data_IF_109278900610
#
_entry.id   IF_109278900610
#
_cell.length_a   1.000
_cell.length_b   1.000
_cell.length_c   1.000
_cell.angle_alpha   90.00
_cell.angle_beta   90.00
_cell.angle_gamma   90.00
#
_symmetry.space_group_name_H-M   'P 1'
#
loop_
_entity.id
_entity.type
_entity.pdbx_description
1 polymer ?
#
# COMPACT_ATOMS: atom_id res chain seq x y z
N UNK A 1 9.36 10.72 -19.75
CA UNK A 1 9.11 9.65 -19.00
C UNK A 1 7.71 9.77 -17.71
N UNK A 2 8.34 10.73 -17.42
CA UNK A 2 7.71 10.60 -15.49
C UNK A 2 5.97 11.31 -16.20
N UNK A 3 5.89 12.39 -17.20
CA UNK A 3 4.52 12.66 -17.35
C UNK A 3 3.39 11.46 -17.90
N UNK A 4 4.28 11.05 -18.79
CA UNK A 4 3.57 9.34 -19.19
C UNK A 4 2.98 8.50 -18.32
N UNK A 5 4.02 7.99 -17.08
CA UNK A 5 3.59 7.85 -15.78
C UNK A 5 2.59 7.82 -15.29
N UNK A 6 2.54 9.09 -14.89
CA UNK A 6 1.68 9.57 -14.24
C UNK A 6 0.25 9.56 -14.97
N UNK A 7 0.14 10.43 -16.12
CA UNK A 7 -1.13 10.01 -16.96
C UNK A 7 -1.74 8.45 -16.47
N UNK A 8 -0.91 7.64 -17.41
CA UNK A 8 -1.20 6.35 -17.25
C UNK A 8 -1.63 5.48 -15.85
N UNK A 9 -0.93 6.16 -14.77
CA UNK A 9 -1.22 5.68 -13.26
C UNK A 9 -2.65 6.45 -13.06
N UNK A 10 -2.59 7.87 -13.36
CA UNK A 10 -4.15 8.10 -13.45
C UNK A 10 -5.32 7.83 -13.62
N UNK A 11 -4.96 7.08 -15.52
CA UNK A 11 -6.06 6.84 -16.12
C UNK A 11 -6.26 5.30 -15.60
N UNK A 12 -5.13 4.91 -15.00
CA UNK A 12 -5.65 3.15 -14.33
C UNK A 12 -6.21 3.36 -12.59
N UNK A 13 -6.00 4.68 -12.23
CA UNK A 13 -6.38 4.68 -10.67
C UNK A 13 -8.24 4.48 -10.88
N UNK A 14 -8.83 5.35 -11.72
CA UNK A 14 -10.22 5.28 -12.14
C UNK A 14 -10.70 4.35 -11.41
N UNK A 15 -10.64 2.65 -11.80
CA UNK A 15 -10.76 1.57 -11.77
C UNK A 15 -10.80 0.97 -9.90
N UNK A 16 -10.26 1.80 -9.01
CA UNK A 16 -9.95 1.38 -7.72
C UNK A 16 -10.40 2.24 -6.78
N UNK A 17 -9.86 3.90 -6.99
CA UNK A 17 -9.53 5.29 -6.16
C UNK A 17 -10.88 5.22 -5.27
N UNK A 18 -12.17 4.85 -6.10
CA UNK A 18 -13.94 5.23 -5.46
C UNK A 18 -13.76 4.10 -4.47
N UNK A 19 -13.31 3.17 -4.84
CA UNK A 19 -13.56 1.52 -3.92
C UNK A 19 -12.36 1.86 -2.60
N UNK A 20 -11.30 2.26 -2.87
CA UNK A 20 -10.26 2.11 -1.52
C UNK A 20 -10.50 3.66 -1.07
N UNK A 21 -10.81 4.48 -1.54
CA UNK A 21 -11.74 5.89 -0.45
C UNK A 21 -12.93 5.51 0.05
N UNK A 22 -13.65 4.31 -0.37
CA UNK A 22 -14.92 4.09 0.72
C UNK A 22 -14.17 2.99 1.28
N UNK A 23 -13.21 2.51 1.65
CA UNK A 23 -12.90 1.07 2.53
C UNK A 23 -11.88 2.18 3.17
N UNK A 24 -11.11 3.20 3.14
CA UNK A 24 -10.47 3.89 3.97
C UNK A 24 -11.41 4.59 5.00
N UNK A 25 -12.69 4.94 4.37
CA UNK A 25 -13.37 5.75 5.08
C UNK A 25 -13.89 5.04 6.06
N UNK A 26 -14.60 3.79 5.84
CA UNK A 26 -15.03 2.82 6.74
C UNK A 26 -14.40 2.24 7.76
N UNK A 27 -12.62 2.04 7.35
CA UNK A 27 -11.81 2.38 8.36
C UNK A 27 -11.36 3.53 9.29
N UNK A 28 -11.35 4.61 8.93
CA UNK A 28 -11.50 5.85 9.79
C UNK A 28 -10.15 6.36 9.51
N UNK A 29 -9.36 6.20 8.05
CA UNK A 29 -8.18 6.75 7.76
C UNK A 29 -8.26 8.02 6.50
N UNK A 30 -7.78 8.88 6.61
CA UNK A 30 -7.70 9.70 5.70
C UNK A 30 -7.93 8.85 3.94
N UNK A 31 -8.59 9.84 3.23
CA UNK A 31 -8.94 9.67 1.82
C UNK A 31 -7.51 9.38 0.71
N UNK A 32 -7.38 10.49 1.32
CA UNK A 32 -5.76 10.91 0.30
C UNK A 32 -4.70 9.96 0.50
N UNK A 33 -5.00 8.43 1.58
CA UNK A 33 -3.84 7.82 1.02
C UNK A 33 -4.25 6.38 0.41
N UNK A 34 -5.61 6.69 -0.22
CA UNK A 34 -5.73 6.15 -1.64
C UNK A 34 -5.26 6.41 -2.92
N UNK A 35 -4.21 7.61 -2.43
CA UNK A 35 -3.07 7.46 -3.99
C UNK A 35 -2.34 7.01 -3.83
N UNK A 36 -1.59 6.30 -2.32
CA UNK A 36 -0.62 5.58 -2.22
C UNK A 36 -0.25 4.23 -3.38
N UNK A 37 -1.37 4.05 -4.31
CA UNK A 37 -0.95 3.39 -5.19
C UNK A 37 -0.19 3.64 -6.51
N UNK A 38 -0.36 4.78 -6.42
CA UNK A 38 -0.01 5.93 -7.50
C UNK A 38 2.00 5.85 -7.47
N UNK A 39 1.88 6.26 -6.39
CA UNK A 39 3.47 5.95 -6.27
C UNK A 39 4.26 4.67 -6.01
N UNK A 40 3.49 3.38 -5.29
CA UNK A 40 3.89 2.46 -5.29
C UNK A 40 3.45 1.44 -6.69
N UNK A 41 2.74 1.66 -7.22
CA UNK A 41 2.35 0.50 -8.44
C UNK A 41 2.04 1.39 -9.65
N UNK A 42 1.76 2.94 -9.26
CA UNK A 42 1.36 3.49 -10.23
C UNK A 42 -0.24 2.72 -10.68
N UNK A 43 -0.78 2.14 -9.80
CA UNK A 43 -2.34 1.40 -9.88
C UNK A 43 -1.93 0.13 -10.77
N UNK A 44 -0.81 -0.41 -10.92
CA UNK A 44 -0.86 -1.60 -12.06
C UNK A 44 -1.08 -2.96 -10.60
N UNK A 45 -1.83 -3.61 -10.51
CA UNK A 45 -2.51 -4.73 -9.98
C UNK A 45 -1.36 -5.68 -10.33
N UNK A 46 -0.61 -6.02 -11.41
CA UNK A 46 0.48 -6.96 -11.67
C UNK A 46 2.21 -6.53 -11.75
N UNK A 47 1.68 -5.16 -10.56
CA UNK A 47 3.10 -4.35 -11.08
C UNK A 47 4.14 -5.40 -9.42
N UNK A 48 5.47 -5.46 -10.16
CA UNK A 48 6.72 -6.55 -10.06
C UNK A 48 7.74 -5.68 -9.33
N UNK A 49 8.40 -5.40 -8.68
CA UNK A 49 9.32 -5.00 -8.13
C UNK A 49 10.91 -5.67 -7.82
N UNK A 50 12.25 -5.13 -8.13
CA UNK A 50 12.96 -5.96 -7.98
C UNK A 50 13.57 -6.11 -6.44
N UNK A 51 12.70 -5.71 -5.36
CA UNK A 51 12.86 -6.36 -4.32
C UNK A 51 11.35 -7.58 -4.22
N UNK A 52 11.08 -8.06 -4.76
CA UNK A 52 9.93 -9.03 -4.94
C UNK A 52 8.69 -8.49 -4.40
N UNK A 53 8.47 -7.07 -4.18
CA UNK A 53 6.94 -6.36 -4.07
C UNK A 53 6.04 -6.65 -5.03
N UNK A 54 4.76 -6.34 -4.56
CA UNK A 54 3.85 -7.29 -5.80
C UNK A 54 2.75 -6.47 -5.81
N UNK A 55 2.13 -6.00 -6.99
CA UNK A 55 0.83 -6.01 -7.29
C UNK A 55 0.69 -4.69 -6.09
N UNK A 56 -0.94 -3.84 -6.40
CA UNK A 56 -1.30 -2.71 -6.27
C UNK A 56 -0.87 -1.84 -5.53
N UNK A 57 -0.45 -2.41 -4.24
CA UNK A 57 0.03 -1.88 -2.81
C UNK A 57 1.72 -2.55 -2.81
N UNK A 58 2.26 -2.85 -3.34
CA UNK A 58 3.93 -3.70 -3.48
C UNK A 58 3.95 -4.25 -2.20
N UNK A 59 3.22 -5.27 -1.89
CA UNK A 59 3.51 -6.06 -0.78
C UNK A 59 4.75 -7.10 -0.97
N UNK A 60 5.63 -6.68 -0.21
CA UNK A 60 6.88 -7.67 0.18
C UNK A 60 5.75 -9.06 0.55
N UNK A 61 6.47 -10.06 0.33
CA UNK A 61 5.57 -11.22 0.86
C UNK A 61 5.24 -11.18 2.40
N UNK A 62 6.49 -11.26 3.36
CA UNK A 62 6.34 -11.15 4.83
C UNK A 62 5.57 -10.22 4.97
N UNK A 63 5.53 -8.95 4.63
CA UNK A 63 4.42 -7.95 5.28
C UNK A 63 3.17 -8.42 4.70
N UNK A 64 2.97 -9.04 3.56
CA UNK A 64 1.82 -9.15 3.48
C UNK A 64 1.08 -10.42 4.46
N UNK A 65 1.59 -11.28 4.14
CA UNK A 65 1.75 -12.45 5.19
C UNK A 65 1.31 -12.21 6.61
N UNK A 66 1.89 -11.24 7.59
CA UNK A 66 1.32 -10.45 8.49
C UNK A 66 0.37 -10.04 8.69
N UNK A 67 -0.21 -8.94 7.59
CA UNK A 67 -1.30 -8.26 6.99
C UNK A 67 -2.52 -9.80 6.40
N UNK A 68 -2.33 -10.85 6.63
CA UNK A 68 -3.13 -12.04 6.39
C UNK A 68 -3.72 -12.19 5.03
N UNK A 69 -2.65 -11.64 3.93
CA UNK A 69 -2.39 -12.16 2.70
C UNK A 69 -1.83 -13.48 2.49
N UNK A 70 -3.15 -14.59 1.98
CA UNK A 70 -2.01 -15.80 1.37
C UNK A 70 -1.37 -15.94 0.27
N UNK A 71 -0.75 -17.26 0.32
CA UNK A 71 0.10 -17.22 -1.18
C UNK A 71 0.41 -18.43 -1.02
N UNK A 72 0.21 -19.30 -2.16
CA UNK A 72 0.19 -20.51 -2.41
C UNK A 72 0.93 -20.77 -3.42
N UNK A 73 0.65 -21.85 -4.58
CA UNK A 73 1.49 -22.13 -5.90
C UNK A 73 0.48 -21.74 -7.00
N UNK A 74 -0.37 -21.38 -6.82
CA UNK A 74 -1.51 -20.81 -7.45
C UNK A 74 -2.32 -19.72 -7.35
N UNK A 75 -2.26 -19.05 -6.35
CA UNK A 75 -3.23 -17.70 -5.93
C UNK A 75 -1.71 -17.12 -5.20
N UNK A 76 -1.73 -16.01 -5.39
CA UNK A 76 -1.18 -14.67 -4.37
C UNK A 76 -2.00 -13.74 -4.40
N UNK A 77 -2.07 -13.41 -3.06
CA UNK A 77 -3.24 -12.15 -2.24
C UNK A 77 -2.66 -10.88 -2.80
N UNK A 78 -1.66 -10.73 -2.88
CA UNK A 78 -1.00 -9.15 -3.38
C UNK A 78 -1.53 -8.77 -4.42
N UNK A 79 -2.19 -10.10 -5.39
CA UNK A 79 -2.51 -9.43 -6.62
C UNK A 79 -4.27 -9.08 -6.72
N UNK A 80 -4.54 -9.48 -5.58
CA UNK A 80 -5.98 -8.68 -5.12
C UNK A 80 -6.07 -8.16 -4.78
N UNK A 81 -6.37 -6.83 -5.83
CA UNK A 81 -6.67 -5.44 -5.34
C UNK A 81 -7.53 -5.28 -4.38
N UNK A 82 -8.68 -6.19 -3.87
CA UNK A 82 -9.34 -6.08 -2.80
C UNK A 82 -8.96 -6.51 -1.55
N UNK A 83 -7.95 -7.87 -1.29
CA UNK A 83 -7.72 -8.03 0.05
C UNK A 83 -6.46 -7.26 0.08
N UNK A 84 -5.40 -7.00 -1.27
CA UNK A 84 -4.48 -6.08 -0.75
C UNK A 84 -4.70 -4.77 -0.27
N UNK A 85 -6.03 -4.00 -0.59
CA UNK A 85 -6.37 -2.88 0.41
C UNK A 85 -6.63 -3.43 1.80
N UNK A 86 -7.14 -4.11 2.06
CA UNK A 86 -7.85 -4.71 3.28
C UNK A 86 -6.31 -4.67 4.46
N UNK A 87 -5.38 -5.45 3.59
CA UNK A 87 -4.35 -5.39 4.62
C UNK A 87 -3.34 -4.45 4.07
N UNK A 88 -3.32 -3.04 3.37
CA UNK A 88 -3.17 -2.19 3.74
C UNK A 88 -3.49 -1.22 4.58
N UNK A 89 -4.83 -1.15 4.67
CA UNK A 89 -5.63 -0.72 5.29
C UNK A 89 -4.82 -0.59 7.15
N UNK A 90 -4.59 -2.45 7.34
CA UNK A 90 -4.27 -2.80 8.30
C UNK A 90 -3.20 -2.25 8.78
N UNK A 91 -2.16 -2.56 7.73
CA UNK A 91 -1.06 -2.27 7.88
C UNK A 91 -0.09 -0.42 8.39
N UNK A 92 -0.96 0.64 7.78
CA UNK A 92 -1.29 1.90 7.45
C UNK A 92 -2.12 1.97 9.09
N UNK A 93 -3.24 1.91 9.76
CA UNK A 93 -3.09 1.44 11.11
C UNK A 93 -2.08 1.13 12.01
N UNK A 94 -1.60 0.00 11.39
CA UNK A 94 -0.36 -0.56 13.06
C UNK A 94 0.88 0.75 12.71
N UNK A 95 0.95 1.39 11.36
CA UNK A 95 1.90 2.44 11.48
C UNK A 95 1.48 3.20 12.48
N UNK A 96 0.73 3.71 12.30
CA UNK A 96 0.08 5.40 12.79
C UNK A 96 -0.15 4.49 14.46
N UNK A 97 -0.46 3.71 14.52
CA UNK A 97 -0.36 3.76 16.03
C UNK A 97 0.90 3.81 16.80
N UNK A 98 2.39 2.80 16.14
CA UNK A 98 3.57 3.45 15.91
C UNK A 98 3.84 4.60 16.51
N UNK A 99 3.99 5.51 14.85
CA UNK A 99 4.37 6.60 14.86
C UNK A 99 3.20 7.84 15.15
N UNK A 100 2.47 8.01 14.92
CA UNK A 100 1.01 9.20 15.62
C UNK A 100 0.81 9.90 14.70
N UNK A 101 1.82 10.05 13.48
CA UNK A 101 1.47 11.09 12.44
C UNK A 101 1.74 10.61 11.04
N UNK A 102 1.18 10.77 10.18
CA UNK A 102 0.80 10.07 8.58
C UNK A 102 2.10 10.77 7.92
N UNK A 103 3.05 11.79 8.18
CA UNK A 103 3.89 11.75 7.46
C UNK A 103 5.17 10.60 7.43
N UNK A 104 5.79 10.51 8.78
CA UNK A 104 6.38 9.21 9.79
C UNK A 104 5.66 7.75 9.16
N UNK A 105 4.53 8.00 9.24
CA UNK A 105 4.12 6.42 8.68
C UNK A 105 3.75 6.38 7.14
N UNK A 106 3.98 7.57 6.15
CA UNK A 106 4.26 7.33 4.89
C UNK A 106 5.89 6.73 4.71
N UNK A 107 6.77 7.47 5.60
CA UNK A 107 7.95 6.84 5.64
C UNK A 107 8.30 5.72 6.02
N UNK A 108 7.42 4.97 6.65
CA UNK A 108 7.55 3.69 7.46
C UNK A 108 7.02 2.63 6.61
N UNK A 109 6.20 3.13 5.49
CA UNK A 109 5.23 2.61 4.61
C UNK A 109 6.30 1.70 3.51
N UNK A 110 6.74 3.50 3.10
CA UNK A 110 8.18 3.25 2.22
C UNK A 110 8.80 2.44 2.06
N UNK A 111 9.92 2.73 3.00
CA UNK A 111 11.01 2.45 3.71
C UNK A 111 11.27 1.01 5.00
N UNK A 112 10.35 0.94 5.29
CA UNK A 112 9.92 -0.58 6.55
C UNK A 112 9.94 0.09 7.94
N UNK A 113 9.16 -0.16 8.62
CA UNK A 113 9.05 0.71 10.27
C UNK A 113 10.32 0.79 11.21
N UNK A 114 11.25 -0.65 10.92
CA UNK A 114 12.65 -0.52 11.21
C UNK A 114 13.20 0.12 11.40
N UNK A 115 13.17 0.81 10.15
CA UNK A 115 14.44 1.93 9.60
C UNK A 115 14.01 3.06 10.17
N UNK A 116 12.75 3.92 10.24
CA UNK A 116 12.07 4.45 11.12
C UNK A 116 12.42 5.05 12.65
N UNK A 117 11.63 3.06 13.15
CA UNK A 117 12.00 3.50 14.73
C UNK A 117 13.14 4.15 15.57
N UNK A 118 14.40 4.46 14.85
CA UNK A 118 15.45 4.74 15.79
C UNK A 118 15.87 6.24 15.22
N UNK A 119 15.04 6.82 14.36
CA UNK A 119 14.64 8.22 14.31
C UNK A 119 13.62 9.13 15.17
N UNK A 120 13.06 8.26 15.77
CA UNK A 120 11.72 9.24 16.20
C UNK A 120 11.94 9.31 17.88
N UNK A 121 12.25 10.11 18.87
CA UNK A 121 11.99 10.55 19.98
C UNK A 121 10.87 9.90 20.79
N UNK A 122 11.21 8.93 21.38
CA UNK A 122 10.31 8.42 22.34
C UNK A 122 9.69 9.13 23.12
#
# INVERSE_FOLDING_TARGET
>A
VERNFFINSYKRSGRHIAKIVKELNEAGLPEELAWLPLVESGFNERALSPARALGLWQFIASTGYKFGLKRDDWIDERLDPEKSTQAAIAYLRELHLMFGDWTTVLAAYNSGEGNVLPSVPQ
#
